data_IF_841975957374
#
_entry.id   IF_841975957374
#
_cell.length_a   1.000
_cell.length_b   1.000
_cell.length_c   1.000
_cell.angle_alpha   90.00
_cell.angle_beta   90.00
_cell.angle_gamma   90.00
#
_symmetry.space_group_name_H-M   'P 1'
#
loop_
_entity.id
_entity.type
_entity.pdbx_description
1 polymer ?
#
# COMPACT_ATOMS: atom_id res chain seq x y z
N UNK A 1 7.73 -6.58 17.88
CA UNK A 1 8.43 -6.84 17.35
C UNK A 1 8.58 -5.68 16.27
N UNK A 2 8.85 -4.28 16.49
CA UNK A 2 8.55 -3.45 15.27
C UNK A 2 9.12 -3.85 13.63
N UNK A 3 8.27 -4.29 12.89
CA UNK A 3 8.81 -4.33 11.71
C UNK A 3 9.81 -3.05 10.96
N UNK A 4 10.75 -3.29 11.18
CA UNK A 4 11.37 -1.91 10.45
C UNK A 4 11.04 -2.29 8.69
N UNK A 5 10.23 -1.02 8.18
CA UNK A 5 10.24 -1.09 6.94
C UNK A 5 11.59 -1.20 6.18
N UNK A 6 11.77 -2.40 5.55
CA UNK A 6 13.53 -2.23 4.84
C UNK A 6 14.03 -1.14 4.53
N UNK A 7 14.92 -0.28 4.39
CA UNK A 7 15.46 0.53 3.64
C UNK A 7 15.57 0.35 2.11
N UNK A 8 15.17 -0.97 1.91
CA UNK A 8 14.62 -1.75 0.10
C UNK A 8 14.26 -1.60 -0.65
N UNK A 9 13.32 -0.23 -0.13
CA UNK A 9 12.11 0.75 -1.31
C UNK A 9 12.33 1.90 -0.95
N UNK A 10 12.98 2.33 -2.30
CA UNK A 10 12.94 3.65 -2.41
C UNK A 10 11.68 4.48 -2.88
N UNK A 11 11.39 5.87 -2.17
CA UNK A 11 10.10 6.22 -2.82
C UNK A 11 9.81 6.42 -4.31
N UNK A 12 10.60 6.38 -5.06
CA UNK A 12 10.51 6.76 -6.57
C UNK A 12 10.03 5.18 -7.04
N UNK A 13 10.38 3.92 -6.13
CA UNK A 13 10.00 2.39 -6.31
C UNK A 13 9.07 2.32 -5.80
N UNK A 14 8.24 3.03 -4.69
CA UNK A 14 6.54 3.13 -4.19
C UNK A 14 5.95 3.49 -5.53
N UNK A 15 6.59 4.98 -5.66
CA UNK A 15 5.15 6.25 -7.15
C UNK A 15 5.39 4.76 -8.49
N UNK A 16 6.10 4.01 -8.54
CA UNK A 16 6.25 3.00 -9.60
C UNK A 16 4.97 2.08 -9.29
N UNK A 17 5.18 1.10 -7.81
CA UNK A 17 3.76 0.82 -7.71
C UNK A 17 2.23 1.23 -7.46
N UNK A 18 2.14 2.29 -6.98
CA UNK A 18 0.83 2.84 -7.02
C UNK A 18 0.46 3.37 -8.02
N UNK A 19 -1.07 2.89 -7.96
CA UNK A 19 -2.29 3.84 -8.55
C UNK A 19 -2.27 4.78 -9.43
N UNK A 20 -2.61 5.39 -9.76
CA UNK A 20 -3.18 6.72 -10.67
C UNK A 20 -3.61 7.94 -9.03
N UNK A 21 -4.42 8.11 -8.61
CA UNK A 21 -4.73 8.12 -7.58
C UNK A 21 -4.09 8.30 -6.31
N UNK A 22 -3.33 6.95 -6.25
CA UNK A 22 -2.21 7.29 -5.21
C UNK A 22 -1.48 8.17 -5.19
N UNK A 23 -0.58 7.92 -6.52
CA UNK A 23 0.26 8.93 -7.05
C UNK A 23 -0.39 10.63 -6.45
N UNK A 24 -1.72 10.76 -7.30
CA UNK A 24 -1.96 12.52 -6.60
C UNK A 24 -1.95 12.57 -5.46
N UNK A 25 -2.61 11.69 -4.46
CA UNK A 25 -2.39 11.76 -3.41
C UNK A 25 -1.03 12.08 -2.24
N UNK A 26 -0.01 11.71 -2.82
CA UNK A 26 1.13 11.54 -2.40
C UNK A 26 2.01 12.81 -2.60
N UNK A 27 1.51 13.28 -3.94
CA UNK A 27 2.19 14.65 -4.61
C UNK A 27 1.39 15.51 -4.18
N UNK A 28 -0.10 15.56 -3.56
CA UNK A 28 -0.96 16.81 -3.00
C UNK A 28 0.00 17.19 -1.40
N UNK A 29 0.39 15.81 -0.97
CA UNK A 29 0.73 15.43 0.57
C UNK A 29 2.14 15.97 0.85
N UNK A 30 2.89 15.67 -0.69
CA UNK A 30 4.07 16.06 -0.73
C UNK A 30 4.35 17.62 -0.69
N UNK A 31 3.44 18.37 -1.08
CA UNK A 31 3.36 19.94 -1.08
C UNK A 31 4.22 20.75 -2.25
N UNK A 32 5.18 20.04 -3.05
CA UNK A 32 6.11 20.33 -3.90
C UNK A 32 7.64 20.58 -2.95
N UNK A 33 7.66 19.43 -1.79
CA UNK A 33 8.95 19.63 -1.11
C UNK A 33 10.24 19.02 -1.64
N UNK A 34 11.03 19.25 -1.42
CA UNK A 34 12.34 18.41 -2.01
C UNK A 34 12.39 17.01 -1.90
N UNK A 35 11.80 16.39 -0.32
CA UNK A 35 11.99 15.34 -0.16
C UNK A 35 10.75 14.28 -0.26
N UNK A 36 10.39 13.04 -0.60
CA UNK A 36 9.42 12.45 -0.28
C UNK A 36 9.92 11.66 0.74
N UNK A 37 8.89 11.41 1.89
CA UNK A 37 9.46 10.77 2.86
C UNK A 37 7.65 9.99 3.52
N UNK A 38 8.16 9.18 4.35
CA UNK A 38 7.19 7.81 5.09
C UNK A 38 5.84 8.43 5.32
N UNK A 39 5.88 9.99 6.35
CA UNK A 39 4.26 10.90 6.16
C UNK A 39 3.72 10.90 5.66
N UNK A 40 4.34 11.06 4.03
CA UNK A 40 3.70 11.79 2.88
C UNK A 40 2.65 10.26 2.67
N UNK A 41 3.27 9.36 2.03
CA UNK A 41 2.83 7.70 2.00
C UNK A 41 1.05 8.06 3.16
N UNK A 42 1.58 7.87 4.44
CA UNK A 42 0.61 7.74 5.44
C UNK A 42 -0.57 8.31 5.41
N UNK A 43 -0.26 9.43 5.02
CA UNK A 43 -1.27 10.96 4.69
C UNK A 43 -2.24 10.69 3.59
N UNK A 44 -1.32 10.45 2.58
CA UNK A 44 -2.00 9.55 1.12
C UNK A 44 -2.87 8.09 1.69
N UNK A 45 -2.25 7.47 2.50
CA UNK A 45 -3.21 6.22 2.67
C UNK A 45 -4.46 6.62 3.30
N UNK A 46 -4.32 7.57 4.35
CA UNK A 46 -5.46 8.14 4.90
C UNK A 46 -6.31 8.55 4.31
N UNK A 47 -6.51 9.43 2.87
CA UNK A 47 -7.18 9.89 2.23
C UNK A 47 -7.49 8.78 1.00
N UNK A 48 -6.70 7.86 0.85
CA UNK A 48 -6.95 6.61 -0.04
C UNK A 48 -8.04 5.41 0.57
N UNK A 49 -7.79 5.59 2.07
CA UNK A 49 -8.95 4.85 2.22
C UNK A 49 -10.46 4.87 2.01
N UNK A 50 -10.74 6.12 2.31
CA UNK A 50 -11.93 6.62 1.93
C UNK A 50 -12.76 6.24 0.49
N UNK A 51 -11.58 6.25 -0.70
CA UNK A 51 -11.57 5.99 -2.21
C UNK A 51 -11.93 4.51 -2.36
N UNK A 52 -11.15 3.79 -1.46
CA UNK A 52 -11.40 2.25 -0.96
C UNK A 52 -12.08 2.04 -0.43
N UNK A 53 -13.36 2.58 0.06
CA UNK A 53 -14.86 2.16 1.06
C UNK A 53 -14.37 1.56 2.03
N UNK A 54 -12.43 1.74 2.70
CA UNK A 54 -12.38 1.10 4.15
C UNK A 54 -12.83 2.03 4.89
N UNK A 55 -13.98 1.54 6.19
CA UNK A 55 -14.35 2.26 7.20
C UNK A 55 -13.16 2.99 7.84
N UNK A 56 -13.98 3.94 9.02
CA UNK A 56 -12.92 4.41 9.98
C UNK A 56 -13.10 3.49 11.54
N UNK A 57 -13.29 2.74 11.71
CA UNK A 57 -13.46 1.54 12.55
C UNK A 57 -11.86 0.43 11.88
N UNK A 58 -12.35 0.40 10.73
CA UNK A 58 -11.25 -0.94 10.37
C UNK A 58 -10.43 -0.40 10.44
N UNK A 59 -9.97 0.97 9.71
CA UNK A 59 -8.77 2.30 9.81
C UNK A 59 -8.30 1.86 11.17
N UNK A 60 -8.63 2.15 12.19
CA UNK A 60 -8.20 2.25 13.62
C UNK A 60 -8.20 1.37 14.16
N UNK A 61 -8.82 -0.03 14.03
CA UNK A 61 -8.63 -1.34 14.27
C UNK A 61 -6.99 -1.54 13.79
N UNK A 62 -6.58 -1.42 12.54
CA UNK A 62 -5.12 -1.90 11.47
C UNK A 62 -4.43 -1.11 12.34
N UNK A 63 -4.47 0.42 12.73
CA UNK A 63 -3.32 0.98 13.24
C UNK A 63 -3.21 0.76 14.94
N UNK A 64 -4.14 0.14 15.62
CA UNK A 64 -3.76 -0.48 16.85
C UNK A 64 -3.58 -1.63 17.34
N UNK A 65 -3.78 -2.29 16.38
CA UNK A 65 -3.21 -3.69 15.91
C UNK A 65 -1.52 -3.81 15.54
N UNK A 66 -1.49 -3.31 14.35
CA UNK A 66 -0.17 -3.31 13.34
C UNK A 66 0.93 -2.09 13.05
N UNK A 67 0.37 -0.94 14.19
CA UNK A 67 0.90 0.60 14.27
C UNK A 67 0.65 1.20 12.87
N UNK A 68 1.40 2.28 12.84
CA UNK A 68 1.52 3.54 11.56
C UNK A 68 1.99 2.81 10.43
N UNK A 69 2.73 2.40 10.71
CA UNK A 69 3.67 2.15 8.96
C UNK A 69 3.10 0.78 8.28
N UNK A 70 2.91 -0.06 9.33
CA UNK A 70 1.93 -1.50 8.34
C UNK A 70 0.69 -1.21 7.97
N UNK A 71 0.17 0.14 8.67
CA UNK A 71 -1.05 0.19 7.88
C UNK A 71 -1.26 1.40 7.25
N UNK A 72 -0.39 1.78 6.57
CA UNK A 72 -0.47 2.71 5.56
C UNK A 72 0.24 1.90 4.54
N UNK A 73 1.17 1.01 4.19
CA UNK A 73 1.63 0.10 3.58
C UNK A 73 0.31 -0.96 3.29
N UNK A 74 0.02 -1.67 4.20
CA UNK A 74 -1.51 -2.48 3.97
C UNK A 74 -2.52 -1.71 2.65
N UNK A 75 -2.84 -0.23 3.22
CA UNK A 75 -3.70 0.60 2.08
C UNK A 75 -3.07 0.36 0.81
N UNK A 76 -1.82 0.76 0.74
CA UNK A 76 -1.08 0.96 -0.52
C UNK A 76 -0.90 -0.37 -1.51
N UNK A 77 -0.91 -1.56 -0.58
CA UNK A 77 -0.92 -2.79 -1.17
C UNK A 77 -2.44 -3.26 -1.57
N UNK A 78 -3.42 -3.15 -0.89
CA UNK A 78 -4.57 -2.61 -1.13
C UNK A 78 -5.01 -1.91 -2.76
N UNK A 79 -4.69 -0.74 -2.57
CA UNK A 79 -4.91 0.35 -3.38
C UNK A 79 -3.94 -0.57 -4.98
N UNK A 80 -2.83 -1.04 -4.78
CA UNK A 80 -2.35 -1.36 -6.22
C UNK A 80 -2.45 -2.58 -6.75
N UNK A 81 -3.51 -3.57 -5.68
CA UNK A 81 -3.85 -4.78 -6.18
C UNK A 81 -5.22 -5.39 -6.79
N UNK A 82 -5.77 -3.57 -6.52
CA UNK A 82 -7.60 -3.64 -7.24
C UNK A 82 -7.55 -4.19 -8.98
N UNK A 83 -6.49 -4.09 -9.58
CA UNK A 83 -6.21 -4.50 -10.78
C UNK A 83 -5.17 -5.90 -10.92
N UNK A 84 -5.77 -6.42 -9.73
CA UNK A 84 -4.57 -7.58 -9.99
C UNK A 84 -5.24 -8.72 -10.97
N UNK A 85 -4.97 -9.43 -11.76
CA UNK A 85 -5.16 -9.91 -13.21
C UNK A 85 -5.80 -11.40 -12.75
N UNK A 86 -5.73 -11.94 -11.61
CA UNK A 86 -6.22 -13.31 -11.37
C UNK A 86 -7.28 -12.77 -9.99
N UNK A 87 -6.52 -12.41 -8.92
CA UNK A 87 -7.37 -12.02 -7.85
C UNK A 87 -7.21 -10.67 -7.62
N UNK A 88 -8.03 -9.79 -7.79
CA UNK A 88 -8.62 -8.49 -8.04
C UNK A 88 -9.30 -8.28 -6.40
N UNK A 89 -8.26 -6.86 -5.50
CA UNK A 89 -9.01 -6.49 -4.29
C UNK A 89 -10.20 -5.71 -4.63
N UNK A 90 -11.56 -6.99 -4.14
CA UNK A 90 -13.18 -6.17 -4.56
C UNK A 90 -13.50 -5.62 -3.05
N UNK A 91 -12.64 -6.23 -2.17
CA UNK A 91 -13.45 -6.31 -0.58
C UNK A 91 -11.86 -5.53 -0.02
N UNK A 92 -11.62 -3.66 -0.19
CA UNK A 92 -10.26 -3.39 0.25
C UNK A 92 -10.59 -3.44 2.39
N UNK A 93 -11.84 -3.37 2.16
CA UNK A 93 -12.40 -3.09 4.25
C UNK A 93 -12.15 -4.41 4.95
N UNK A 94 -12.77 -5.49 3.88
CA UNK A 94 -12.52 -6.95 4.52
C UNK A 94 -11.10 -7.38 3.91
N UNK A 95 -10.81 -6.84 3.32
CA UNK A 95 -9.06 -7.18 2.86
C UNK A 95 -8.13 -6.89 4.42
N UNK A 96 -8.51 -5.31 4.35
CA UNK A 96 -7.66 -4.51 5.64
C UNK A 96 -7.96 -5.77 6.68
N UNK A 97 -9.16 -5.89 7.32
CA UNK A 97 -9.48 -6.38 8.53
C UNK A 97 -8.83 -7.87 8.21
N UNK A 98 -9.14 -8.70 7.48
CA UNK A 98 -7.96 -9.88 7.10
C UNK A 98 -6.71 -10.05 7.23
N UNK A 99 -5.98 -8.74 7.48
CA UNK A 99 -4.62 -8.56 7.44
C UNK A 99 -4.44 -8.10 8.81
N UNK A 100 -5.24 -6.86 9.62
CA UNK A 100 -4.97 -7.04 10.72
C UNK A 100 -5.10 -8.18 11.30
N UNK A 101 -5.92 -8.98 11.56
CA UNK A 101 -5.82 -10.42 11.79
C UNK A 101 -4.79 -11.21 11.85
N UNK A 102 -4.00 -11.25 10.30
CA UNK A 102 -3.15 -12.13 10.45
C UNK A 102 -1.75 -11.72 11.01
N UNK A 103 -1.64 -10.09 11.36
CA UNK A 103 -0.76 -9.41 12.06
C UNK A 103 -1.06 -9.92 13.20
N UNK A 104 -1.88 -9.83 14.40
CA UNK A 104 -2.39 -10.24 15.51
C UNK A 104 -1.55 -11.28 15.91
N UNK A 105 -1.67 -12.59 14.44
CA UNK A 105 -1.47 -13.59 14.76
C UNK A 105 0.03 -13.93 14.45
N UNK A 106 1.20 -12.85 14.09
CA UNK A 106 2.22 -12.83 13.42
C UNK A 106 2.65 -13.53 12.35
N UNK A 107 1.55 -13.80 11.18
CA UNK A 107 1.39 -14.28 10.20
C UNK A 107 1.21 -13.36 8.98
N UNK A 108 1.05 -11.92 9.24
CA UNK A 108 1.44 -10.94 7.82
C UNK A 108 2.68 -10.92 7.64
N UNK A 109 2.71 -11.09 5.71
CA UNK A 109 4.40 -10.58 5.14
C UNK A 109 4.17 -9.51 4.55
N UNK A 110 3.83 -8.00 5.01
CA UNK A 110 4.10 -7.14 4.05
C UNK A 110 4.51 -6.59 3.09
N UNK A 111 6.12 -6.72 4.02
CA UNK A 111 7.31 -6.85 2.81
C UNK A 111 7.55 -7.77 1.60
N UNK A 112 7.14 -8.93 1.99
CA UNK A 112 6.98 -10.54 0.93
C UNK A 112 6.09 -9.81 -0.39
N UNK A 113 4.92 -9.46 0.25
CA UNK A 113 3.32 -8.92 -0.48
C UNK A 113 4.30 -7.54 -1.76
N UNK A 114 4.75 -6.75 -0.81
CA UNK A 114 5.39 -5.40 -2.03
C UNK A 114 6.45 -6.10 -2.95
N UNK A 115 7.17 -7.39 -2.75
CA UNK A 115 8.22 -8.07 -3.68
C UNK A 115 7.43 -8.46 -4.69
N UNK A 116 6.67 -9.42 -4.32
CA UNK A 116 5.37 -10.02 -5.13
C UNK A 116 4.98 -8.67 -6.17
N UNK A 117 4.37 -7.67 -5.33
CA UNK A 117 3.73 -6.56 -6.57
C UNK A 117 5.10 -5.77 -7.22
N UNK A 118 5.84 -5.62 -6.67
CA UNK A 118 7.09 -5.12 -7.88
C UNK A 118 7.76 -5.85 -8.79
N UNK A 119 7.52 -7.39 -8.23
CA UNK A 119 8.31 -7.97 -9.38
C UNK A 119 7.25 -8.45 -10.40
N UNK A 120 5.90 -8.36 -10.07
CA UNK A 120 4.84 -8.98 -11.00
C UNK A 120 4.77 -7.42 -11.77
N UNK A 121 4.68 -5.95 -11.48
CA UNK A 121 4.94 -4.71 -12.36
C UNK A 121 6.01 -4.81 -13.35
N UNK A 122 6.86 -5.72 -12.84
CA UNK A 122 8.31 -5.37 -13.44
C UNK A 122 8.09 -6.43 -15.17
N UNK A 123 7.30 -7.81 -14.50
CA UNK A 123 7.38 -8.72 -15.60
C UNK A 123 5.96 -8.04 -16.63
N UNK A 124 5.35 -7.33 -16.11
CA UNK A 124 3.87 -7.07 -17.02
C UNK A 124 4.85 -6.35 -17.69
N UNK A 125 5.82 -5.09 -17.57
CA UNK A 125 5.89 -4.18 -17.75
C UNK A 125 6.82 -4.84 -19.27
N UNK A 126 7.40 -5.93 -19.39
CA UNK A 126 8.53 -6.59 -19.83
C UNK A 126 7.53 -7.33 -21.01
N UNK A 127 5.97 -7.42 -20.76
CA UNK A 127 5.69 -8.20 -21.50
C UNK A 127 4.90 -7.02 -23.00
N UNK A 128 4.28 -5.74 -22.57
CA UNK A 128 3.98 -4.79 -23.62
C UNK A 128 5.12 -4.67 -24.64
N UNK A 129 4.66 -5.00 -25.70
CA UNK A 129 5.35 -4.54 -26.92
C UNK A 129 5.72 -3.61 -27.39
N UNK A 130 6.22 -2.88 -28.25
CA UNK A 130 6.25 -1.39 -29.24
C UNK A 130 5.88 -1.42 -29.82
N UNK A 131 4.59 -0.31 -30.48
CA UNK A 131 3.53 -0.07 -31.07
C UNK A 131 3.56 -0.21 -32.36
#
# INVERSE_FOLDING_TARGET
MAGEVPHSFTPERMMRLASLEMRALIAIETAGADRLGPVDFYNAAVHMRSHLGISTHAWTEALDVMGPDSSWLAVFLLDANRDHPETPVRNPGGALRAMTRRSAEGRLNLLGSLIRLARRREAEARVEPCP
#
